data_IF_845976199758
#
_entry.id   IF_845976199758
#
_cell.length_a   1.000
_cell.length_b   1.000
_cell.length_c   1.000
_cell.angle_alpha   90.00
_cell.angle_beta   90.00
_cell.angle_gamma   90.00
#
_symmetry.space_group_name_H-M   'P 1'
#
loop_
_entity.id
_entity.type
_entity.pdbx_description
1 polymer ?
#
# COMPACT_ATOMS: atom_id res chain seq x y z
N UNK A 1 47.81 -31.46 15.33
CA UNK A 1 46.88 -32.58 14.73
C UNK A 1 45.42 -32.44 15.61
N UNK A 2 44.12 -32.33 14.93
CA UNK A 2 42.69 -32.22 15.76
C UNK A 2 42.44 -30.68 15.41
N UNK A 3 41.43 -30.13 14.30
CA UNK A 3 40.26 -30.34 14.06
C UNK A 3 39.48 -29.80 15.46
N UNK A 4 38.86 -28.71 15.31
CA UNK A 4 37.47 -28.88 14.37
C UNK A 4 36.98 -27.47 14.27
N UNK A 5 36.24 -27.13 13.18
CA UNK A 5 35.46 -25.55 13.07
C UNK A 5 34.55 -26.31 12.90
N UNK A 6 33.48 -25.45 13.87
CA UNK A 6 32.12 -25.99 14.05
C UNK A 6 30.97 -25.36 13.29
N UNK A 7 30.66 -25.32 12.07
CA UNK A 7 29.73 -24.52 10.84
C UNK A 7 28.64 -24.89 11.56
N UNK A 8 27.93 -23.70 12.35
CA UNK A 8 26.76 -23.83 12.62
C UNK A 8 25.55 -23.61 11.83
N UNK A 9 25.37 -24.63 11.10
CA UNK A 9 24.10 -24.43 10.31
C UNK A 9 22.92 -24.41 11.06
N UNK A 10 22.16 -22.96 10.88
CA UNK A 10 20.59 -22.68 11.69
C UNK A 10 20.19 -21.91 10.27
N UNK A 11 19.14 -23.18 9.98
CA UNK A 11 17.57 -22.70 9.47
C UNK A 11 17.58 -21.85 8.40
N UNK A 12 17.50 -21.42 6.92
CA UNK A 12 16.75 -21.35 6.29
C UNK A 12 15.52 -21.85 6.07
N UNK A 13 15.00 -20.65 7.22
CA UNK A 13 13.60 -20.27 6.86
C UNK A 13 13.08 -20.17 5.41
N UNK A 14 12.83 -21.13 4.56
CA UNK A 14 12.10 -20.65 3.29
C UNK A 14 11.01 -20.84 3.38
N UNK A 15 9.93 -19.50 3.49
CA UNK A 15 9.03 -19.43 3.12
C UNK A 15 8.61 -19.55 2.02
N UNK A 16 7.94 -20.86 2.01
CA UNK A 16 6.80 -21.05 0.85
C UNK A 16 5.98 -19.93 0.45
N UNK A 17 6.46 -18.52 -0.27
CA UNK A 17 5.57 -18.15 -0.44
C UNK A 17 4.25 -18.94 -1.61
N UNK A 18 3.45 -19.48 -1.54
CA UNK A 18 2.89 -19.61 -2.35
C UNK A 18 1.93 -18.53 -3.24
N UNK A 19 2.67 -18.94 -4.46
CA UNK A 19 2.31 -18.87 -5.53
C UNK A 19 1.08 -18.36 -6.13
N UNK A 20 0.17 -18.34 -5.20
CA UNK A 20 -1.36 -17.74 -5.65
C UNK A 20 -1.18 -16.17 -5.96
N UNK A 21 -0.62 -15.87 -6.64
CA UNK A 21 -0.23 -14.48 -7.44
C UNK A 21 -2.16 -13.57 -7.12
N UNK A 22 -2.52 -13.01 -6.41
CA UNK A 22 -4.20 -12.65 -6.74
C UNK A 22 -4.66 -12.73 -7.77
N UNK A 23 -5.68 -13.61 -7.48
CA UNK A 23 -6.38 -13.66 -8.92
C UNK A 23 -7.01 -12.17 -9.28
N UNK A 24 -5.77 -11.28 -10.64
CA UNK A 24 -6.27 -10.12 -10.83
C UNK A 24 -7.99 -9.57 -10.90
N UNK A 25 -7.74 -8.56 -9.63
CA UNK A 25 -9.46 -8.10 -9.99
C UNK A 25 -10.42 -7.74 -11.53
N UNK A 26 -9.52 -7.37 -12.33
CA UNK A 26 -9.73 -6.78 -13.56
C UNK A 26 -9.88 -7.73 -14.89
N UNK A 27 -10.24 -8.03 -15.64
CA UNK A 27 -9.55 -8.65 -16.82
C UNK A 27 -8.80 -7.82 -17.30
N UNK A 28 -7.97 -8.51 -18.49
CA UNK A 28 -6.77 -8.62 -19.12
C UNK A 28 -6.63 -7.28 -20.06
N UNK A 29 -7.96 -6.77 -20.17
CA UNK A 29 -7.86 -5.79 -20.99
C UNK A 29 -8.61 -4.89 -20.03
N UNK A 30 -8.58 -4.90 -19.20
CA UNK A 30 -8.73 -3.45 -17.58
C UNK A 30 -7.29 -3.52 -16.89
N UNK A 31 -6.80 -4.20 -16.82
CA UNK A 31 -5.27 -4.29 -16.46
C UNK A 31 -4.47 -3.13 -16.03
N UNK A 32 -5.24 -1.93 -16.42
CA UNK A 32 -4.70 -0.74 -15.87
C UNK A 32 -4.76 -0.15 -14.98
N UNK A 33 -6.64 -0.27 -14.33
CA UNK A 33 -7.02 -0.15 -13.39
C UNK A 33 -6.47 -0.89 -12.08
N UNK A 34 -6.21 -0.20 -10.96
CA UNK A 34 -6.10 -0.54 -10.09
C UNK A 34 -7.01 -1.03 -9.25
N UNK A 35 -6.89 -2.45 -8.43
CA UNK A 35 -7.83 -3.18 -7.61
C UNK A 35 -7.91 -2.03 -6.08
N UNK A 36 -8.41 -2.63 -4.97
CA UNK A 36 -7.91 -2.11 -3.69
C UNK A 36 -6.44 -1.77 -2.84
N UNK A 37 -6.32 -3.57 -2.83
CA UNK A 37 -5.03 -3.78 -2.69
C UNK A 37 -3.78 -3.47 -3.16
N UNK A 38 -3.77 -2.97 -4.83
CA UNK A 38 -2.61 -2.03 -5.55
C UNK A 38 -3.09 -1.04 -5.27
N UNK A 39 -3.84 -0.03 -5.36
CA UNK A 39 -4.40 0.84 -4.87
C UNK A 39 -3.82 1.41 -3.83
N UNK A 40 -3.87 0.69 -2.68
CA UNK A 40 -2.86 0.86 -1.11
C UNK A 40 -1.56 1.01 -1.39
N UNK A 41 -1.12 0.28 -1.95
CA UNK A 41 0.12 0.01 -2.11
C UNK A 41 0.79 0.71 -2.95
N UNK A 42 0.29 1.52 -3.74
CA UNK A 42 0.51 2.79 -4.92
C UNK A 42 0.53 3.55 -3.79
N UNK A 43 -0.34 4.38 -3.25
CA UNK A 43 -0.39 5.47 -2.72
C UNK A 43 0.84 5.26 -1.32
N UNK A 44 1.15 4.56 -0.55
CA UNK A 44 1.92 4.22 0.18
C UNK A 44 3.47 4.42 -0.04
N UNK A 45 3.82 3.38 -1.15
CA UNK A 45 5.07 4.10 -1.94
C UNK A 45 4.81 5.30 -2.51
N UNK A 46 4.27 5.85 -2.79
CA UNK A 46 4.35 7.63 -3.42
C UNK A 46 4.44 8.72 -1.96
N UNK A 47 3.73 8.58 -1.10
CA UNK A 47 4.48 8.65 0.37
C UNK A 47 5.43 8.42 0.58
N UNK A 48 6.29 7.07 0.87
CA UNK A 48 7.20 7.36 1.50
C UNK A 48 8.43 7.54 0.59
N UNK A 49 8.07 8.07 -0.18
CA UNK A 49 8.81 8.79 -1.98
C UNK A 49 9.08 9.94 -1.60
N UNK A 50 7.68 10.53 -1.34
CA UNK A 50 7.64 12.38 -0.75
C UNK A 50 7.51 12.65 0.16
N UNK A 51 8.14 12.09 1.75
CA UNK A 51 7.21 12.66 2.83
C UNK A 51 7.55 13.94 3.14
N UNK A 52 8.29 14.49 2.67
CA UNK A 52 8.43 16.31 2.77
C UNK A 52 6.87 16.86 2.63
N UNK A 53 6.40 16.15 1.29
CA UNK A 53 5.29 16.39 0.58
C UNK A 53 3.82 16.02 0.70
N UNK A 54 3.90 14.68 1.19
CA UNK A 54 2.81 13.97 1.24
C UNK A 54 2.74 12.99 2.44
N UNK A 55 1.62 12.95 3.17
CA UNK A 55 1.31 12.30 4.15
C UNK A 55 -0.46 11.48 4.47
N UNK A 56 -0.13 10.05 4.25
CA UNK A 56 -1.36 9.24 4.18
C UNK A 56 -2.17 9.22 5.56
N UNK A 57 -3.08 9.75 5.58
CA UNK A 57 -4.21 9.10 6.52
C UNK A 57 -5.07 8.63 6.19
N UNK A 58 -6.10 7.76 7.23
CA UNK A 58 -7.51 7.22 6.93
C UNK A 58 -8.87 8.52 7.78
N UNK A 59 -9.75 8.28 7.12
CA UNK A 59 -10.69 9.45 7.39
C UNK A 59 -11.71 8.52 8.72
N UNK A 60 -11.22 6.85 8.36
CA UNK A 60 -12.47 5.57 9.13
C UNK A 60 -12.49 4.77 8.15
N UNK A 61 -13.09 3.89 8.29
CA UNK A 61 -13.72 2.34 8.08
C UNK A 61 -14.71 2.52 7.10
N UNK A 62 -15.05 2.08 6.20
CA UNK A 62 -16.01 1.57 5.67
C UNK A 62 -16.75 0.68 5.90
N UNK A 63 -18.01 0.47 5.42
CA UNK A 63 -18.98 -0.63 6.14
C UNK A 63 -18.13 -2.49 5.88
N UNK A 64 -17.51 -2.61 4.81
CA UNK A 64 -16.95 -3.70 4.73
C UNK A 64 -15.28 -3.67 5.86
N UNK A 65 -15.32 -2.77 6.88
CA UNK A 65 -13.93 -2.64 7.02
C UNK A 65 -12.92 -1.75 6.31
N UNK A 66 -12.57 -1.87 5.03
CA UNK A 66 -11.76 -1.15 4.58
C UNK A 66 -11.57 0.11 4.83
N UNK A 67 -10.22 0.98 5.10
CA UNK A 67 -9.42 1.76 5.41
C UNK A 67 -9.98 2.93 4.11
N UNK A 68 -10.83 4.22 4.72
CA UNK A 68 -11.02 4.79 4.21
C UNK A 68 -9.48 5.85 3.66
N UNK A 69 -9.25 5.64 3.15
CA UNK A 69 -7.94 6.01 2.23
C UNK A 69 -8.15 7.80 1.93
N UNK A 70 -8.13 8.79 3.08
CA UNK A 70 -8.98 9.89 2.37
C UNK A 70 -8.34 10.72 1.84
N UNK A 71 -6.86 11.21 2.34
CA UNK A 71 -6.28 11.75 1.41
C UNK A 71 -4.53 11.75 2.09
N UNK A 72 -3.65 11.42 0.85
CA UNK A 72 -2.75 12.33 1.12
C UNK A 72 -2.71 13.46 1.27
N UNK A 73 -2.60 14.17 2.30
CA UNK A 73 -1.99 15.84 2.69
C UNK A 73 -1.27 16.14 1.65
N UNK A 74 -1.09 17.08 0.96
CA UNK A 74 -0.03 17.55 -0.17
C UNK A 74 -0.02 19.13 0.07
N UNK A 75 0.96 19.21 0.60
CA UNK A 75 1.84 20.58 1.02
C UNK A 75 3.05 20.76 1.32
N UNK A 76 3.81 22.04 0.62
CA UNK A 76 5.26 22.22 1.09
C UNK A 76 5.77 21.82 2.68
N UNK A 77 4.55 22.02 3.81
CA UNK A 77 4.78 21.87 4.59
C UNK A 77 3.86 20.69 5.37
N UNK A 78 4.01 19.56 4.72
CA UNK A 78 3.09 18.01 5.14
C UNK A 78 2.46 18.45 6.81
N UNK A 79 3.33 18.16 7.53
CA UNK A 79 3.33 18.32 9.09
C UNK A 79 2.93 19.03 9.88
N UNK A 80 2.39 20.66 9.26
CA UNK A 80 1.79 21.66 10.16
C UNK A 80 0.81 21.95 9.28
N UNK A 81 -0.29 22.45 9.96
CA UNK A 81 -1.70 23.41 9.59
C UNK A 81 -1.67 24.75 9.35
N UNK A 82 -1.20 25.46 8.17
CA UNK A 82 -1.06 26.57 7.80
C UNK A 82 -1.95 27.21 7.40
N UNK A 83 -1.36 28.79 7.39
CA UNK A 83 -2.92 29.87 7.20
C UNK A 83 -2.92 29.64 5.10
N UNK A 84 -3.39 28.59 4.22
CA UNK A 84 -3.53 27.71 3.39
C UNK A 84 -4.80 28.30 2.91
N UNK A 85 -5.39 28.18 1.56
CA UNK A 85 -6.72 27.44 1.09
C UNK A 85 -6.83 25.88 1.02
N UNK A 86 -7.48 25.10 1.39
CA UNK A 86 -7.35 24.02 1.14
C UNK A 86 -8.91 23.44 -0.10
N UNK A 87 -8.30 22.24 -0.71
CA UNK A 87 -8.99 22.24 -1.89
C UNK A 87 -9.12 20.38 -1.86
N UNK A 88 -10.25 19.65 -1.67
CA UNK A 88 -10.11 18.40 -1.47
C UNK A 88 -10.34 17.74 -3.04
N UNK A 89 -9.93 16.20 -3.08
CA UNK A 89 -10.24 15.40 -4.49
C UNK A 89 -10.99 14.33 -4.10
N UNK A 90 -12.02 13.53 -4.58
CA UNK A 90 -12.43 12.61 -3.97
C UNK A 90 -13.19 11.71 -5.27
N UNK A 91 -13.09 10.32 -4.91
CA UNK A 91 -13.34 9.23 -5.55
C UNK A 91 -14.22 8.43 -5.47
N UNK A 92 -14.97 7.40 -6.26
CA UNK A 92 -16.09 6.44 -6.09
C UNK A 92 -14.47 5.18 -6.33
N UNK A 93 -14.13 4.58 -5.71
CA UNK A 93 -13.95 3.11 -6.17
C UNK A 93 -14.64 2.26 -6.62
N UNK A 94 -15.07 1.44 -7.62
CA UNK A 94 -15.51 0.25 -8.50
C UNK A 94 -15.02 -0.25 -7.74
N UNK A 95 -15.58 -1.18 -6.70
CA UNK A 95 -15.11 -2.53 -6.26
C UNK A 95 -15.42 -3.51 -7.44
N UNK A 96 -14.84 -4.12 -8.14
CA UNK A 96 -14.88 -5.06 -8.99
C UNK A 96 -15.59 -6.36 -8.19
N UNK A 97 -16.50 -6.43 -7.67
CA UNK A 97 -17.51 -7.85 -7.52
C UNK A 97 -17.18 -9.18 -8.60
N UNK A 98 -16.31 -9.88 -8.17
CA UNK A 98 -16.58 -11.19 -9.55
C UNK A 98 -17.87 -11.92 -8.52
N UNK A 99 -19.14 -11.56 -9.48
CA UNK A 99 -19.95 -12.32 -9.69
C UNK A 99 -19.67 -13.72 -10.63
#
# INVERSE_FOLDING_TARGET
MSRSVAVAVMSALFVLSSGAEPARAYPPVDSGYLDYAEMVATIEQIAAGKPSIARLFSIGRGHQGRELWAAAKVSDNVGVDEEEPEVVFTTVACTGGST
#
